data_IF_162212436649
#
_entry.id   IF_162212436649
#
_cell.length_a   1.000
_cell.length_b   1.000
_cell.length_c   1.000
_cell.angle_alpha   90.00
_cell.angle_beta   90.00
_cell.angle_gamma   90.00
#
_symmetry.space_group_name_H-M   'P 1'
#
loop_
_entity.id
_entity.type
_entity.pdbx_description
1 polymer ?
#
# COMPACT_ATOMS: atom_id res chain seq x y z
N UNK A 1 -14.84 -14.23 14.50
CA UNK A 1 -14.25 -13.20 14.31
C UNK A 1 -13.72 -13.55 12.55
N UNK A 2 -13.33 -12.51 12.03
CA UNK A 2 -12.45 -12.70 10.62
C UNK A 2 -11.04 -13.10 10.80
N UNK A 3 -10.42 -14.06 10.12
CA UNK A 3 -9.47 -14.82 10.36
C UNK A 3 -8.45 -13.68 9.57
N UNK A 4 -8.85 -12.34 8.88
CA UNK A 4 -8.16 -11.51 8.27
C UNK A 4 -8.24 -10.41 8.95
N UNK A 5 -6.75 -9.00 8.85
CA UNK A 5 -7.46 -7.60 9.26
C UNK A 5 -8.13 -7.09 8.40
N UNK A 6 -9.53 -5.97 8.90
CA UNK A 6 -10.48 -5.64 8.10
C UNK A 6 -10.29 -4.82 7.38
N UNK A 7 -9.27 -4.07 7.05
CA UNK A 7 -8.80 -3.59 5.84
C UNK A 7 -7.88 -3.94 4.59
N UNK A 8 -7.84 -5.30 4.79
CA UNK A 8 -7.01 -6.14 3.53
C UNK A 8 -8.03 -6.43 2.90
N UNK A 9 -9.58 -7.24 2.58
CA UNK A 9 -10.44 -7.78 1.52
C UNK A 9 -10.93 -6.82 1.30
N UNK A 10 -11.50 -6.07 2.08
CA UNK A 10 -12.75 -5.07 1.20
C UNK A 10 -12.53 -3.94 0.05
N UNK A 11 -13.02 -3.75 -0.60
CA UNK A 11 -12.88 -2.62 -1.72
C UNK A 11 -12.36 -1.29 -0.49
N UNK A 12 -11.65 -0.39 -0.66
CA UNK A 12 -11.36 0.46 -0.57
C UNK A 12 -12.19 1.78 -0.28
N UNK A 13 -12.43 2.36 1.27
CA UNK A 13 -13.37 3.52 1.12
C UNK A 13 -12.60 4.55 0.06
N UNK A 14 -13.63 5.91 0.12
CA UNK A 14 -13.23 7.20 -0.66
C UNK A 14 -12.24 7.97 0.41
N UNK A 15 -12.00 7.43 1.86
CA UNK A 15 -10.84 7.74 2.19
C UNK A 15 -10.14 7.15 3.10
N UNK A 16 -8.51 7.32 3.05
CA UNK A 16 -7.54 6.02 3.41
C UNK A 16 -6.90 7.32 4.53
N UNK A 17 -6.24 6.30 6.08
CA UNK A 17 -5.13 7.23 6.31
C UNK A 17 -4.06 5.86 6.31
N UNK A 18 -2.49 6.40 5.95
CA UNK A 18 -1.30 5.63 5.96
C UNK A 18 -0.66 6.09 6.74
N UNK A 19 -0.14 5.35 8.04
CA UNK A 19 0.59 6.26 8.89
C UNK A 19 2.22 5.17 9.31
N UNK A 20 3.14 5.79 9.01
CA UNK A 20 4.49 4.67 9.36
C UNK A 20 5.35 5.43 10.49
N UNK A 21 5.46 4.18 11.34
CA UNK A 21 6.18 4.54 13.10
C UNK A 21 7.28 4.13 12.71
N UNK A 22 8.55 4.85 13.13
CA UNK A 22 9.70 3.65 14.01
C UNK A 22 9.57 3.85 15.63
N UNK A 23 10.27 2.88 16.19
CA UNK A 23 10.03 2.17 17.55
C UNK A 23 11.01 2.76 18.02
N UNK A 24 11.29 4.14 19.19
CA UNK A 24 12.11 4.43 19.72
C UNK A 24 12.97 3.57 21.14
N UNK A 25 11.38 3.53 21.36
CA UNK A 25 11.85 2.55 22.91
C UNK A 25 10.62 1.97 23.33
N UNK A 26 10.10 1.00 23.94
CA UNK A 26 9.35 0.55 25.07
C UNK A 26 8.28 -0.44 23.65
N UNK A 27 9.42 -1.19 23.39
CA UNK A 27 8.36 -2.19 21.90
C UNK A 27 6.63 -2.69 22.38
N UNK A 28 7.13 -3.23 23.68
CA UNK A 28 6.08 -3.99 24.20
C UNK A 28 4.76 -2.97 24.24
N UNK A 29 4.55 -2.14 24.98
CA UNK A 29 3.88 -0.79 25.30
C UNK A 29 3.27 -0.47 23.87
N UNK A 30 4.24 -0.08 23.14
CA UNK A 30 3.72 0.13 21.44
C UNK A 30 2.72 -1.05 21.31
N UNK A 31 3.04 -2.56 21.00
CA UNK A 31 2.34 -3.38 20.61
C UNK A 31 0.97 -3.58 21.13
N UNK A 32 1.04 -3.23 22.25
CA UNK A 32 -0.45 -3.10 23.42
C UNK A 32 -1.19 -2.36 22.58
N UNK A 33 -0.79 -0.82 22.66
CA UNK A 33 -1.40 -0.05 22.06
C UNK A 33 -2.23 -0.34 20.88
N UNK A 34 -1.37 -0.58 20.04
CA UNK A 34 -1.52 -1.08 18.54
C UNK A 34 -2.49 -2.57 18.37
N UNK A 35 -2.79 -3.11 19.70
CA UNK A 35 -3.78 -4.33 19.59
C UNK A 35 -4.95 -3.95 19.70
N UNK A 36 -4.92 -2.79 20.64
CA UNK A 36 -6.40 -2.15 20.93
C UNK A 36 -6.83 -1.46 19.91
N UNK A 37 -6.46 -1.24 18.68
CA UNK A 37 -7.03 -0.27 17.71
C UNK A 37 -7.98 -1.61 17.11
N UNK A 38 -8.36 -2.68 16.96
CA UNK A 38 -9.77 -3.36 16.24
C UNK A 38 -10.86 -3.11 17.15
N UNK A 39 -10.40 -2.98 18.56
CA UNK A 39 -11.54 -3.06 19.31
C UNK A 39 -12.07 -1.27 19.12
N UNK A 40 -10.89 -0.25 19.23
CA UNK A 40 -11.59 0.95 19.12
C UNK A 40 -12.45 1.30 17.82
N UNK A 41 -12.06 0.61 16.76
CA UNK A 41 -12.59 0.96 15.30
C UNK A 41 -14.17 0.12 15.56
N UNK A 42 -14.06 -1.19 15.94
CA UNK A 42 -15.04 -1.73 16.29
C UNK A 42 -16.33 -0.53 16.95
N UNK A 43 -15.52 0.11 18.16
CA UNK A 43 -16.51 0.34 19.03
C UNK A 43 -17.08 2.09 17.87
N UNK A 44 -16.05 2.35 17.41
CA UNK A 44 -16.21 3.59 16.67
C UNK A 44 -17.92 2.95 15.09
N UNK A 45 -17.63 2.16 15.21
CA UNK A 45 -18.35 1.48 14.05
C UNK A 45 -19.72 1.53 14.65
N UNK A 46 -19.60 0.98 15.85
CA UNK A 46 -21.12 0.45 16.47
C UNK A 46 -21.63 2.12 16.56
N UNK A 47 -20.94 3.15 16.83
CA UNK A 47 -21.45 4.50 16.91
C UNK A 47 -21.90 5.55 15.59
N UNK A 48 -21.36 4.98 14.54
CA UNK A 48 -21.56 5.64 13.69
C UNK A 48 -21.14 4.18 12.05
N UNK A 49 -22.11 3.85 12.01
CA UNK A 49 -22.51 2.38 11.09
C UNK A 49 -21.79 2.73 9.73
N UNK A 50 -22.36 4.03 9.29
CA UNK A 50 -21.82 4.52 7.83
C UNK A 50 -21.18 4.71 7.66
N UNK A 51 -19.72 4.63 8.58
CA UNK A 51 -18.28 5.18 8.05
C UNK A 51 -17.78 4.08 7.42
N UNK A 52 -18.19 2.44 8.08
CA UNK A 52 -17.62 1.26 7.68
C UNK A 52 -15.94 1.38 7.65
N UNK A 53 -15.45 1.95 9.02
CA UNK A 53 -14.25 2.43 9.08
C UNK A 53 -13.58 0.63 9.48
N UNK A 54 -12.13 0.53 8.75
CA UNK A 54 -11.68 -1.06 8.44
C UNK A 54 -10.40 -0.41 9.06
N UNK A 55 -9.18 -1.27 9.26
CA UNK A 55 -8.19 -1.43 9.96
C UNK A 55 -7.33 -2.84 9.39
N UNK A 56 -5.69 -2.44 9.31
CA UNK A 56 -4.64 -3.23 8.76
C UNK A 56 -3.63 -2.40 9.84
N UNK A 57 -2.74 -3.19 10.62
CA UNK A 57 -1.20 -3.37 11.14
C UNK A 57 -0.49 -3.96 10.78
N UNK A 58 0.54 -3.78 9.77
CA UNK A 58 1.48 -4.02 9.33
C UNK A 58 2.63 -4.40 9.97
N UNK A 59 3.36 -5.01 10.20
CA UNK A 59 5.10 -4.90 10.55
C UNK A 59 6.06 -5.03 9.75
N UNK A 60 7.40 -4.35 9.63
CA UNK A 60 8.28 -4.31 8.85
C UNK A 60 9.19 -5.68 9.13
N UNK A 61 10.24 -6.42 8.83
CA UNK A 61 11.01 -7.32 8.61
C UNK A 61 11.78 -7.24 10.05
N UNK A 62 12.74 -5.46 9.76
CA UNK A 62 13.12 -5.72 11.39
C UNK A 62 12.59 -5.52 12.49
N UNK A 63 11.06 -4.93 12.39
CA UNK A 63 10.09 -5.50 13.77
C UNK A 63 10.49 -6.77 14.37
N UNK A 64 9.93 -7.85 13.01
CA UNK A 64 9.86 -9.40 13.45
C UNK A 64 11.01 -10.02 14.50
N UNK A 65 12.60 -9.51 13.50
CA UNK A 65 13.90 -9.69 13.93
C UNK A 65 14.44 -9.37 15.35
N UNK A 66 13.82 -7.99 15.90
CA UNK A 66 14.09 -7.37 16.89
C UNK A 66 13.47 -8.12 17.85
N UNK A 67 12.00 -8.49 17.55
CA UNK A 67 11.33 -8.75 18.87
C UNK A 67 11.03 -10.15 18.92
N UNK A 68 12.03 -11.35 18.42
CA UNK A 68 12.53 -12.48 18.03
C UNK A 68 10.88 -13.16 17.86
N UNK A 69 10.25 -12.66 16.94
CA UNK A 69 8.74 -13.06 16.69
C UNK A 69 9.24 -14.42 15.28
N UNK A 70 8.57 -15.46 14.89
CA UNK A 70 8.72 -16.20 13.88
C UNK A 70 8.21 -15.38 12.74
N UNK A 71 9.62 -15.38 12.23
CA UNK A 71 9.47 -14.49 10.46
C UNK A 71 8.56 -14.81 9.41
N UNK A 72 8.12 -14.58 8.90
CA UNK A 72 6.73 -14.59 8.05
C UNK A 72 8.01 -15.30 6.91
N UNK A 73 7.73 -16.46 5.95
CA UNK A 73 8.62 -17.00 5.26
C UNK A 73 9.30 -16.39 3.94
N UNK A 74 8.79 -15.41 3.40
CA UNK A 74 9.24 -14.77 2.33
C UNK A 74 9.56 -12.84 2.70
N UNK A 75 9.21 -12.78 4.27
CA UNK A 75 9.47 -11.14 5.10
C UNK A 75 10.73 -11.07 4.43
N UNK A 76 11.36 -9.69 4.10
CA UNK A 76 12.61 -9.25 4.06
C UNK A 76 12.44 -8.18 3.71
N UNK A 77 13.95 -7.34 4.20
CA UNK A 77 13.79 -6.09 3.80
C UNK A 77 13.66 -5.56 2.11
N UNK A 78 13.22 -4.63 2.14
CA UNK A 78 12.91 -3.82 0.63
C UNK A 78 14.51 -3.18 0.23
N UNK A 79 14.97 -3.16 -0.39
CA UNK A 79 16.54 -2.72 -1.66
C UNK A 79 15.84 -1.71 -2.17
N UNK A 80 16.98 -1.02 -2.43
CA UNK A 80 16.81 0.34 -3.07
C UNK A 80 17.09 0.01 -4.72
N UNK A 81 16.52 0.16 -5.34
CA UNK A 81 16.20 -0.11 -7.01
C UNK A 81 16.08 0.49 -7.60
N UNK A 82 16.61 0.56 -9.16
CA UNK A 82 16.57 1.39 -9.99
C UNK A 82 17.94 2.61 -10.11
N UNK A 83 17.93 3.19 -10.70
CA UNK A 83 19.46 4.32 -10.64
C UNK A 83 18.61 5.95 -10.62
N UNK A 84 19.79 6.99 -10.35
CA UNK A 84 19.91 8.29 -10.65
C UNK A 84 18.02 9.28 -10.06
N UNK A 85 17.45 9.30 -11.11
CA UNK A 85 16.36 10.18 -10.95
C UNK A 85 15.00 8.92 -10.66
N UNK A 86 14.99 7.84 -11.25
CA UNK A 86 14.71 6.72 -10.94
C UNK A 86 14.18 5.46 -10.35
N UNK A 87 14.74 6.17 -8.95
CA UNK A 87 15.02 5.33 -7.71
C UNK A 87 13.88 4.95 -6.83
N UNK A 88 13.89 3.61 -6.41
CA UNK A 88 12.96 3.49 -5.11
C UNK A 88 13.72 3.76 -3.96
N UNK A 89 13.47 4.39 -3.05
CA UNK A 89 14.20 4.66 -1.88
C UNK A 89 13.71 3.30 -0.69
N UNK A 90 14.31 3.07 0.19
CA UNK A 90 14.05 2.19 1.61
C UNK A 90 13.75 3.37 2.90
N UNK A 91 12.59 2.85 3.28
CA UNK A 91 12.15 3.61 4.65
C UNK A 91 12.60 3.15 5.84
N UNK A 92 13.48 3.50 6.61
CA UNK A 92 13.47 3.55 8.22
C UNK A 92 12.25 3.05 8.85
N UNK A 93 11.30 2.24 9.22
CA UNK A 93 10.08 1.73 9.57
C UNK A 93 9.79 0.63 10.70
N UNK A 94 9.12 0.29 11.47
CA UNK A 94 8.63 -0.52 12.05
C UNK A 94 7.26 -0.88 11.67
N UNK A 95 6.30 -0.23 11.86
CA UNK A 95 4.81 -0.16 11.64
C UNK A 95 4.13 0.35 10.47
N UNK A 96 3.19 0.15 10.22
CA UNK A 96 2.24 0.62 8.99
C UNK A 96 0.73 0.59 9.62
N UNK A 97 0.07 1.37 9.99
CA UNK A 97 -1.01 1.97 9.70
C UNK A 97 -1.58 2.21 8.83
N UNK A 98 -2.80 1.28 8.42
CA UNK A 98 -3.91 1.09 7.26
C UNK A 98 -5.35 1.37 7.56
N UNK A 99 -6.11 2.69 7.66
CA UNK A 99 -7.62 2.52 7.73
C UNK A 99 -8.12 3.06 6.02
N UNK A 100 -9.40 2.51 6.04
CA UNK A 100 -9.98 3.18 5.03
C UNK A 100 -11.48 2.96 5.41
N UNK A 101 -12.21 4.26 4.82
CA UNK A 101 -13.52 4.56 5.27
C UNK A 101 -14.08 5.52 4.68
N UNK A 102 -15.67 6.03 4.80
CA UNK A 102 -16.28 6.74 4.31
C UNK A 102 -16.37 8.26 4.97
N UNK A 103 -15.42 8.24 6.40
CA UNK A 103 -15.18 9.54 6.69
C UNK A 103 -13.65 9.74 7.27
N UNK A 104 -13.37 10.65 6.91
CA UNK A 104 -11.66 11.61 7.17
C UNK A 104 -11.74 11.40 8.44
N UNK A 105 -12.68 12.08 9.31
CA UNK A 105 -12.09 12.67 10.56
C UNK A 105 -11.78 11.08 11.50
N UNK A 106 -12.79 10.02 11.36
CA UNK A 106 -12.40 9.04 11.80
C UNK A 106 -11.47 8.64 11.81
N UNK A 107 -10.57 8.66 10.89
CA UNK A 107 -9.37 8.39 10.82
C UNK A 107 -8.36 9.24 11.17
N UNK A 108 -8.60 10.34 10.95
CA UNK A 108 -7.86 11.55 12.71
C UNK A 108 -7.95 11.26 13.95
N UNK A 109 -9.04 11.50 14.18
CA UNK A 109 -9.18 10.72 15.75
C UNK A 109 -8.88 9.28 15.79
N UNK A 110 -8.92 8.34 15.06
CA UNK A 110 -8.20 7.10 15.73
C UNK A 110 -7.08 7.23 16.12
N UNK A 111 -5.62 7.61 14.79
CA UNK A 111 -4.54 8.09 15.02
C UNK A 111 -4.54 8.77 16.14
N UNK A 112 -4.79 10.01 16.36
CA UNK A 112 -5.10 10.74 17.11
C UNK A 112 -4.90 10.04 18.87
N UNK A 113 -5.89 9.45 19.16
CA UNK A 113 -6.34 8.79 20.20
C UNK A 113 -4.91 7.71 20.25
N UNK A 114 -4.22 6.97 19.10
CA UNK A 114 -3.19 6.08 19.62
C UNK A 114 -1.97 6.64 19.83
N UNK A 115 -1.94 8.27 19.05
CA UNK A 115 -0.20 8.59 19.45
C UNK A 115 -0.93 9.51 20.72
N UNK A 116 -1.93 9.80 21.80
CA UNK A 116 -1.88 9.73 22.87
C UNK A 116 -1.07 8.96 23.66
N UNK A 117 -1.55 7.72 23.66
CA UNK A 117 -0.72 6.86 24.30
C UNK A 117 0.82 6.40 24.21
N UNK A 118 1.13 6.43 22.39
CA UNK A 118 2.41 6.27 22.27
C UNK A 118 3.21 6.98 21.81
N UNK A 119 2.93 8.36 21.24
CA UNK A 119 3.81 9.75 21.38
C UNK A 119 5.85 9.89 21.37
N UNK A 120 5.60 9.06 22.69
CA UNK A 120 6.79 9.28 23.60
C UNK A 120 7.47 8.48 23.09
N UNK A 121 7.04 7.26 22.25
CA UNK A 121 7.82 5.98 22.41
C UNK A 121 8.09 6.23 20.70
N UNK A 122 7.53 6.34 19.61
CA UNK A 122 7.79 6.59 18.07
C UNK A 122 7.68 7.65 17.63
N UNK A 123 8.48 7.73 16.16
CA UNK A 123 8.67 8.76 15.54
C UNK A 123 7.79 8.28 14.08
N UNK A 124 6.66 9.23 13.76
CA UNK A 124 5.82 9.27 12.94
C UNK A 124 6.77 9.66 11.30
N UNK A 125 7.64 8.64 11.03
CA UNK A 125 8.03 8.84 9.46
C UNK A 125 7.63 9.22 8.05
N UNK A 126 5.77 8.43 7.98
CA UNK A 126 5.09 9.41 7.39
C UNK A 126 3.83 9.03 7.58
N UNK A 127 2.97 10.25 7.68
CA UNK A 127 1.61 10.35 7.46
C UNK A 127 0.96 10.63 6.70
N UNK A 128 -0.17 9.78 5.50
CA UNK A 128 -0.52 10.77 4.63
C UNK A 128 -2.43 9.98 4.42
N UNK A 129 -3.39 11.23 4.41
CA UNK A 129 -4.49 11.00 4.28
C UNK A 129 -4.64 11.05 2.63
N UNK A 130 -5.28 9.93 1.85
CA UNK A 130 -5.41 9.66 1.14
C UNK A 130 -7.34 10.01 0.41
N UNK A 131 -7.54 10.00 -0.22
CA UNK A 131 -9.08 10.03 -1.10
C UNK A 131 -8.77 9.78 -2.07
N UNK A 132 -10.57 9.68 -2.56
CA UNK A 132 -11.43 9.08 -3.73
C UNK A 132 -10.80 10.34 -5.06
N UNK A 133 -10.32 10.73 -5.77
CA UNK A 133 -10.04 11.76 -6.88
C UNK A 133 -10.72 11.04 -8.06
N UNK A 134 -12.06 12.62 -8.10
CA UNK A 134 -13.19 12.04 -9.34
C UNK A 134 -13.61 10.26 -9.10
N UNK A 135 -13.61 9.96 -10.28
CA UNK A 135 -14.26 8.84 -10.40
C UNK A 135 -13.19 7.80 -10.24
N UNK A 136 -12.28 7.82 -9.50
CA UNK A 136 -11.39 6.75 -9.10
C UNK A 136 -10.87 6.71 -9.77
N UNK A 137 -9.63 8.12 -10.72
CA UNK A 137 -8.77 8.46 -10.99
C UNK A 137 -7.61 8.41 -10.09
N UNK A 138 -6.23 8.51 -10.70
CA UNK A 138 -4.98 8.86 -10.42
C UNK A 138 -4.85 10.70 -10.24
N UNK A 139 -4.24 11.17 -10.43
CA UNK A 139 -3.85 12.31 -10.41
C UNK A 139 -3.52 12.71 -11.95
N UNK A 140 -3.05 11.99 -12.47
CA UNK A 140 -2.51 11.90 -14.12
C UNK A 140 -3.99 11.66 -14.91
N UNK A 141 -4.68 12.10 -14.30
CA UNK A 141 -6.35 11.31 -14.68
C UNK A 141 -6.46 10.12 -15.73
N UNK A 142 -5.89 9.43 -14.87
CA UNK A 142 -6.11 8.06 -16.07
C UNK A 142 -7.38 7.60 -14.29
N UNK A 143 -8.31 6.72 -15.03
CA UNK A 143 -8.37 5.66 -13.96
C UNK A 143 -7.98 4.75 -13.54
N UNK A 144 -7.57 4.52 -11.81
CA UNK A 144 -7.25 3.65 -11.07
C UNK A 144 -7.64 2.44 -11.22
N UNK A 145 -7.28 1.44 -10.46
CA UNK A 145 -7.82 0.31 -9.94
C UNK A 145 -8.66 -0.68 -11.32
N UNK A 146 -8.41 -0.74 -12.46
CA UNK A 146 -9.32 -1.58 -13.20
C UNK A 146 -9.08 -2.94 -13.36
N UNK A 147 -7.72 -3.11 -13.18
CA UNK A 147 -7.12 -4.78 -12.80
C UNK A 147 -7.20 -5.06 -11.62
N UNK A 148 -7.62 -4.34 -10.85
CA UNK A 148 -7.38 -4.84 -9.17
C UNK A 148 -8.66 -5.76 -8.80
N UNK A 149 -8.50 -7.31 -8.25
CA UNK A 149 -9.37 -8.35 -7.97
C UNK A 149 -10.56 -7.55 -7.40
N UNK A 150 -11.35 -8.41 -8.16
CA UNK A 150 -12.94 -8.39 -7.45
C UNK A 150 -13.76 -9.23 -6.25
N UNK A 151 -14.50 -8.90 -5.49
CA UNK A 151 -14.80 -9.89 -4.80
C UNK A 151 -14.42 -10.64 -4.21
N UNK A 152 -14.49 -12.26 -4.26
CA UNK A 152 -14.21 -13.03 -3.97
C UNK A 152 -12.60 -13.46 -4.49
N UNK A 153 -12.08 -13.41 -5.91
CA UNK A 153 -10.90 -13.03 -6.35
C UNK A 153 -9.94 -12.35 -5.33
N UNK A 154 -10.08 -11.37 -4.50
CA UNK A 154 -9.01 -10.50 -3.10
C UNK A 154 -8.81 -10.99 -2.44
N UNK A 155 -9.43 -12.03 -1.58
CA UNK A 155 -9.08 -12.71 -0.50
C UNK A 155 -8.29 -14.13 -1.31
N UNK A 156 -8.77 -14.60 -2.54
CA UNK A 156 -7.61 -15.20 -3.03
C UNK A 156 -5.97 -15.00 -2.88
N UNK A 157 -6.23 -13.57 -3.62
CA UNK A 157 -5.06 -12.72 -4.06
C UNK A 157 -4.40 -12.31 -2.65
N UNK A 158 -4.82 -11.47 -1.69
CA UNK A 158 -4.41 -11.21 -0.53
C UNK A 158 -4.20 -11.64 0.14
N UNK A 159 -4.48 -13.06 0.88
CA UNK A 159 -4.72 -13.50 1.94
C UNK A 159 -3.78 -15.11 1.85
N UNK A 160 -3.21 -15.64 2.74
CA UNK A 160 -2.18 -16.40 2.79
C UNK A 160 -3.26 -17.63 3.32
N UNK A 161 -3.79 -18.40 2.38
CA UNK A 161 -4.61 -19.60 2.80
C UNK A 161 -4.44 -20.17 4.25
N UNK A 162 -3.21 -20.83 4.11
CA UNK A 162 -2.91 -22.11 5.03
C UNK A 162 -1.57 -21.69 5.34
N UNK A 163 -0.99 -22.50 6.60
CA UNK A 163 0.14 -22.48 7.34
C UNK A 163 0.02 -21.97 8.70
N UNK A 164 1.26 -21.56 9.06
CA UNK A 164 1.87 -20.58 10.35
C UNK A 164 1.20 -19.29 10.38
N UNK A 165 1.28 -18.79 9.03
CA UNK A 165 1.04 -17.62 8.76
C UNK A 165 -0.11 -17.20 8.44
N UNK A 166 -1.42 -18.50 7.75
CA UNK A 166 -2.92 -18.16 7.63
C UNK A 166 -3.67 -17.35 7.81
N UNK A 167 -4.42 -16.28 7.22
CA UNK A 167 -4.85 -15.12 6.97
C UNK A 167 -3.82 -13.34 7.26
N UNK A 168 -2.08 -13.92 7.39
CA UNK A 168 -1.98 -12.85 6.69
C UNK A 168 -1.74 -12.86 5.78
N UNK A 169 -0.68 -11.60 5.42
CA UNK A 169 -0.20 -10.20 4.03
C UNK A 169 0.52 -10.04 4.04
N UNK A 170 1.24 -10.02 3.01
CA UNK A 170 2.54 -9.58 2.35
C UNK A 170 2.03 -7.88 2.11
N UNK A 171 2.96 -7.31 2.60
CA UNK A 171 2.24 -5.45 2.05
C UNK A 171 3.52 -4.59 1.92
N UNK A 172 3.25 -4.24 0.51
CA UNK A 172 4.04 -2.81 0.17
C UNK A 172 3.66 -1.85 0.13
N UNK A 173 4.56 -1.00 0.61
CA UNK A 173 3.53 0.42 0.84
C UNK A 173 4.49 1.80 0.38
N UNK A 174 4.49 2.62 -0.70
CA UNK A 174 5.21 3.46 -1.45
C UNK A 174 4.31 4.87 -1.51
N UNK A 175 4.73 6.47 -1.17
CA UNK A 175 4.61 6.99 -1.39
C UNK A 175 5.48 7.75 -2.50
N UNK A 176 4.56 8.42 -3.38
CA UNK A 176 4.67 8.74 -4.36
C UNK A 176 4.19 10.12 -4.97
N UNK A 177 4.88 11.04 -5.43
CA UNK A 177 5.36 12.44 -6.09
C UNK A 177 4.73 12.63 -7.19
N UNK A 178 3.85 13.56 -7.76
CA UNK A 178 3.68 13.14 -9.10
C UNK A 178 4.14 15.10 -9.70
N UNK A 179 5.14 14.61 -10.64
CA UNK A 179 5.10 16.18 -11.78
C UNK A 179 4.24 16.54 -12.36
N UNK A 180 3.15 16.63 -12.25
CA UNK A 180 2.14 17.44 -13.11
C UNK A 180 2.65 18.29 -14.00
N UNK A 181 2.78 19.19 -13.34
CA UNK A 181 3.48 20.46 -14.93
C UNK A 181 4.23 19.68 -15.85
N UNK A 182 4.82 18.27 -15.54
CA UNK A 182 5.94 17.97 -16.74
C UNK A 182 4.86 17.18 -17.29
N UNK A 183 3.86 15.96 -16.97
CA UNK A 183 3.11 15.55 -17.38
C UNK A 183 2.08 15.88 -17.88
N UNK A 184 1.20 16.96 -17.70
CA UNK A 184 0.36 17.93 -18.34
C UNK A 184 1.06 18.55 -19.66
N UNK A 185 2.43 18.76 -20.07
CA UNK A 185 2.67 18.82 -21.78
C UNK A 185 2.87 17.85 -22.46
N UNK A 186 2.42 16.58 -22.09
CA UNK A 186 2.61 15.56 -22.90
C UNK A 186 0.93 15.67 -23.60
N UNK A 187 1.11 14.97 -24.72
CA UNK A 187 -0.30 15.00 -25.40
C UNK A 187 -0.71 13.82 -25.14
N UNK A 188 -2.13 13.67 -24.94
CA UNK A 188 -2.93 12.32 -24.26
C UNK A 188 -2.29 10.91 -25.39
N UNK A 189 -1.88 11.18 -26.34
CA UNK A 189 -1.82 9.45 -26.72
C UNK A 189 -0.22 9.61 -26.56
N UNK A 190 1.09 10.59 -26.12
CA UNK A 190 2.26 9.90 -25.24
C UNK A 190 1.75 9.84 -23.87
N UNK A 191 0.30 10.28 -23.63
CA UNK A 191 0.08 9.84 -21.43
C UNK A 191 -0.14 8.32 -21.74
N UNK A 192 -1.31 8.01 -22.75
CA UNK A 192 -1.61 6.45 -23.17
C UNK A 192 -0.36 6.04 -23.46
N UNK A 193 0.07 5.74 -24.42
CA UNK A 193 1.86 5.57 -24.37
C UNK A 193 2.54 5.06 -22.76
N UNK A 194 2.62 6.18 -22.51
CA UNK A 194 3.34 5.77 -20.77
C UNK A 194 2.72 4.96 -20.11
N UNK A 195 1.54 5.02 -20.04
CA UNK A 195 0.41 4.44 -18.82
C UNK A 195 -0.05 2.27 -19.50
N UNK A 196 -0.22 3.01 -21.20
CA UNK A 196 -0.87 1.57 -21.88
C UNK A 196 -1.61 1.35 -21.90
N UNK A 197 -2.74 1.94 -21.70
CA UNK A 197 -4.51 2.49 -21.71
C UNK A 197 -4.59 3.21 -22.17
N UNK A 198 -5.79 4.06 -22.72
CA UNK A 198 -6.40 4.81 -23.23
C UNK A 198 -7.20 5.48 -21.65
N UNK A 199 -7.24 6.73 -21.75
CA UNK A 199 -7.25 7.76 -20.86
C UNK A 199 -8.75 8.28 -20.24
N UNK A 200 -9.71 8.26 -21.08
CA UNK A 200 -10.91 8.14 -20.68
C UNK A 200 -11.36 7.10 -20.42
N UNK A 201 -11.40 6.04 -20.53
CA UNK A 201 -12.08 4.77 -20.10
C UNK A 201 -11.00 3.38 -19.94
N UNK A 202 -9.54 4.05 -19.86
CA UNK A 202 -8.99 2.41 -19.44
C UNK A 202 -8.91 1.51 -20.23
N UNK A 203 -9.37 1.41 -21.39
CA UNK A 203 -9.11 0.03 -22.50
C UNK A 203 -7.54 0.04 -22.74
N UNK A 204 -7.19 -1.49 -22.23
CA UNK A 204 -5.44 -1.35 -22.77
C UNK A 204 -5.59 -0.99 -24.97
N UNK A 205 -3.96 -0.45 -24.60
CA UNK A 205 -4.11 -0.42 -26.05
C UNK A 205 -3.42 -1.92 -26.83
N UNK A 206 -4.05 -1.86 -27.75
CA UNK A 206 -3.34 -3.01 -28.81
C UNK A 206 -2.40 -3.74 -29.43
N UNK A 207 -1.03 -2.15 -29.11
CA UNK A 207 0.01 -2.49 -29.30
C UNK A 207 0.84 -1.65 -27.56
N UNK A 208 0.85 -2.30 -26.66
CA UNK A 208 1.06 -1.94 -25.37
C UNK A 208 2.67 -1.75 -25.62
N UNK A 209 3.19 -0.96 -25.42
CA UNK A 209 4.17 -0.07 -25.47
C UNK A 209 5.40 -1.31 -23.88
N UNK A 210 6.61 -2.15 -24.36
CA UNK A 210 7.50 -2.64 -23.43
C UNK A 210 7.12 -1.93 -21.67
N UNK A 211 7.68 -0.26 -22.12
CA UNK A 211 7.92 0.35 -21.40
C UNK A 211 7.18 1.46 -20.70
N UNK A 212 6.05 0.89 -21.19
CA UNK A 212 4.32 1.50 -20.53
C UNK A 212 4.48 0.78 -19.31
N UNK A 213 3.75 1.54 -18.37
CA UNK A 213 3.07 1.48 -17.10
C UNK A 213 2.43 -0.35 -17.02
N UNK A 214 1.61 -0.71 -18.24
CA UNK A 214 0.44 -1.86 -17.99
C UNK A 214 2.15 -3.01 -18.61
N UNK A 215 2.94 -2.52 -19.45
CA UNK A 215 3.50 -3.58 -19.80
C UNK A 215 4.68 -3.76 -18.99
N UNK A 216 5.22 -2.99 -17.91
CA UNK A 216 5.99 -3.47 -16.83
C UNK A 216 5.41 -4.48 -15.93
N UNK A 217 4.27 -3.94 -15.04
CA UNK A 217 3.56 -4.95 -14.71
C UNK A 217 2.61 -6.05 -15.15
N UNK A 218 2.22 -6.10 -15.97
CA UNK A 218 1.33 -7.10 -16.52
C UNK A 218 2.20 -8.30 -16.94
N UNK A 219 2.81 -8.60 -15.35
CA UNK A 219 3.40 -9.57 -15.52
C UNK A 219 2.52 -11.03 -15.92
N UNK A 220 2.93 -12.32 -16.30
CA UNK A 220 2.84 -13.80 -16.38
C UNK A 220 3.83 -14.79 -16.40
N UNK A 221 3.25 -15.74 -15.43
CA UNK A 221 4.12 -16.80 -14.98
C UNK A 221 3.46 -17.90 -15.23
N UNK A 222 4.13 -18.77 -15.88
CA UNK A 222 3.48 -20.36 -16.27
C UNK A 222 2.21 -20.00 -17.41
N UNK A 223 1.76 -18.68 -17.45
CA UNK A 223 0.23 -18.86 -18.56
C UNK A 223 -0.35 -18.00 -17.08
N UNK A 224 -0.26 -17.76 -16.25
CA UNK A 224 -0.93 -16.70 -15.40
C UNK A 224 -0.51 -15.72 -15.10
N UNK A 225 -1.45 -14.48 -14.85
CA UNK A 225 -1.11 -13.14 -14.73
C UNK A 225 -0.85 -13.18 -13.17
N UNK A 226 0.32 -12.36 -12.56
CA UNK A 226 0.89 -12.39 -11.50
C UNK A 226 -0.05 -11.06 -10.77
N UNK A 227 -0.90 -11.28 -10.08
CA UNK A 227 -1.83 -10.16 -8.72
C UNK A 227 -1.45 -9.69 -7.72
N UNK A 228 -2.02 -8.24 -7.70
CA UNK A 228 -1.68 -8.03 -5.82
C UNK A 228 -3.20 -7.25 -5.57
N UNK A 229 -3.15 -6.93 -4.73
CA UNK A 229 -4.79 -5.92 -4.31
C UNK A 229 -4.41 -5.06 -3.73
N UNK A 230 -4.58 -3.56 -4.28
CA UNK A 230 -4.40 -2.50 -3.80
C UNK A 230 -5.30 -1.48 -3.48
N UNK A 231 -4.76 -0.80 -2.53
CA UNK A 231 -5.78 0.06 -1.92
C UNK A 231 -5.05 1.41 -1.80
N UNK A 232 -4.61 1.63 -3.24
CA UNK A 232 -3.54 3.31 -2.97
C UNK A 232 -5.10 4.40 -3.41
N UNK A 233 -4.31 5.50 -2.82
CA UNK A 233 -5.33 6.51 -3.14
C UNK A 233 -4.07 7.58 -3.13
N UNK A 234 -4.82 8.70 -4.38
CA UNK A 234 -4.28 10.08 -4.29
C UNK A 234 -4.50 10.80 -2.76
N UNK A 235 -3.20 11.65 -2.54
CA UNK A 235 -3.39 12.72 -1.35
C UNK A 235 -2.55 13.91 -2.13
N UNK A 236 -2.32 15.00 -1.48
CA UNK A 236 -1.61 16.10 -1.22
C UNK A 236 -2.49 17.67 -1.01
N UNK A 237 -1.88 18.34 -2.01
CA UNK A 237 -2.48 19.84 -1.98
C UNK A 237 -2.26 20.10 -3.46
N UNK A 238 -3.08 21.38 -4.12
CA UNK A 238 -2.77 21.57 -4.83
C UNK A 238 -1.80 22.98 -4.67
N UNK A 239 -0.93 23.12 -3.52
CA UNK A 239 -0.07 24.25 -3.62
C UNK A 239 1.23 23.56 -3.04
N UNK A 240 1.07 22.32 -2.61
CA UNK A 240 2.06 21.09 -2.00
C UNK A 240 2.60 20.03 -3.04
N UNK A 241 3.03 19.35 -2.08
CA UNK A 241 3.37 17.91 -2.82
C UNK A 241 1.66 17.14 -2.68
N UNK A 242 1.79 16.10 -3.77
CA UNK A 242 0.72 15.69 -4.10
C UNK A 242 1.43 14.33 -5.57
N UNK A 243 0.75 13.49 -5.01
CA UNK A 243 0.65 12.00 -6.09
C UNK A 243 -0.32 11.16 -5.23
N UNK A 244 0.56 9.83 -5.51
CA UNK A 244 -0.18 8.33 -4.73
C UNK A 244 0.38 8.26 -3.93
N UNK A 245 -0.37 7.41 -2.60
CA UNK A 245 0.27 6.14 -1.58
C UNK A 245 -0.26 4.99 -2.22
N UNK A 246 1.17 4.63 -2.78
CA UNK A 246 1.05 2.93 -3.20
C UNK A 246 0.68 2.28 -2.38
N UNK A 247 -0.35 1.13 -1.90
CA UNK A 247 -0.17 -0.06 -1.51
C UNK A 247 -0.53 -1.01 -1.81
N UNK A 248 -0.28 -2.16 -1.59
CA UNK A 248 -0.77 -3.29 -2.31
C UNK A 248 -0.61 -4.62 -0.95
N UNK A 249 -1.56 -5.33 -1.08
CA UNK A 249 -1.41 -6.83 -0.19
C UNK A 249 -1.35 -8.08 -1.47
N UNK A 250 -0.63 -8.76 -0.62
CA UNK A 250 -0.65 -10.04 -1.44
C UNK A 250 -0.46 -11.26 -0.86
N UNK A 251 -0.86 -12.45 -0.57
CA UNK A 251 -0.69 -13.79 -0.02
C UNK A 251 1.08 -14.23 -0.46
N UNK A 252 2.01 -13.47 -1.27
CA UNK A 252 3.27 -13.63 -1.44
C UNK A 252 3.83 -12.60 -1.82
N UNK A 253 5.17 -12.58 -1.43
CA UNK A 253 6.05 -11.05 -1.74
C UNK A 253 6.31 -11.44 -3.22
N UNK A 254 6.32 -12.17 -3.25
CA UNK A 254 7.11 -12.39 -5.00
C UNK A 254 6.24 -12.01 -6.04
N UNK A 255 4.68 -11.95 -6.34
CA UNK A 255 4.33 -11.12 -7.23
C UNK A 255 4.43 -9.38 -6.55
N UNK A 256 4.26 -8.69 -5.44
CA UNK A 256 4.82 -7.52 -5.56
C UNK A 256 6.11 -7.18 -6.22
N UNK A 257 7.79 -7.90 -5.87
CA UNK A 257 8.47 -7.96 -6.39
C UNK A 257 8.84 -8.17 -7.53
N UNK A 258 8.34 -8.80 -8.04
CA UNK A 258 8.37 -9.03 -9.83
C UNK A 258 7.67 -7.91 -10.41
N UNK A 259 6.96 -6.92 -10.00
CA UNK A 259 6.25 -5.97 -10.49
C UNK A 259 7.44 -4.97 -10.21
N UNK A 260 7.91 -4.97 -9.08
CA UNK A 260 9.07 -3.50 -8.85
C UNK A 260 9.97 -3.73 -9.27
N UNK A 261 10.53 -4.97 -9.63
CA UNK A 261 12.15 -5.04 -10.12
C UNK A 261 11.78 -5.15 -11.55
N UNK A 262 10.42 -5.31 -12.15
CA UNK A 262 10.51 -4.96 -13.62
C UNK A 262 9.93 -3.18 -13.68
N UNK A 263 9.38 -2.60 -12.58
CA UNK A 263 9.38 -1.15 -13.06
C UNK A 263 10.44 -0.27 -13.09
N UNK A 264 11.37 -1.09 -12.00
CA UNK A 264 12.55 -0.08 -11.71
C UNK A 264 13.70 -0.75 -13.42
N UNK A 265 13.60 -1.69 -13.90
CA UNK A 265 14.35 -1.91 -14.54
C UNK A 265 15.61 -2.88 -14.52
N UNK A 266 15.17 -4.06 -13.17
CA UNK A 266 16.28 -4.51 -12.72
C UNK A 266 16.28 -5.92 -13.51
N UNK A 267 15.20 -6.02 -14.30
CA UNK A 267 14.78 -7.31 -15.07
C UNK A 267 15.59 -7.25 -16.52
N UNK A 268 15.53 -6.05 -16.91
CA UNK A 268 16.14 -6.29 -18.28
C UNK A 268 16.58 -4.42 -18.82
N UNK A 269 17.17 -3.70 -18.44
CA UNK A 269 17.91 -2.58 -17.82
C UNK A 269 16.27 -1.38 -18.67
N UNK A 270 15.25 -1.87 -18.28
CA UNK A 270 14.00 -1.02 -19.17
C UNK A 270 12.92 -0.41 -18.38
N UNK A 271 13.60 0.43 -17.40
CA UNK A 271 12.04 1.22 -16.38
C UNK A 271 11.78 1.33 -16.97
N UNK A 272 10.43 1.80 -16.07
CA UNK A 272 8.96 1.87 -16.65
C UNK A 272 8.93 3.95 -16.81
N UNK A 273 8.11 3.85 -17.96
CA UNK A 273 8.89 5.16 -18.33
C UNK A 273 7.42 6.10 -17.18
N UNK A 274 6.37 5.69 -16.82
CA UNK A 274 5.83 6.70 -15.96
C UNK A 274 6.84 7.19 -14.60
N UNK A 275 7.58 6.56 -14.47
CA UNK A 275 8.71 6.64 -13.53
C UNK A 275 9.78 8.08 -13.53
N UNK A 276 9.43 8.88 -14.90
CA UNK A 276 10.04 9.80 -15.15
C UNK A 276 8.83 10.72 -14.71
N UNK A 277 7.79 11.03 -14.24
CA UNK A 277 6.94 12.39 -13.71
C UNK A 277 6.15 11.36 -12.63
N UNK A 278 6.72 10.26 -11.84
CA UNK A 278 6.44 10.53 -10.53
C UNK A 278 7.67 9.80 -9.68
N UNK A 279 7.77 9.89 -8.53
CA UNK A 279 8.75 9.91 -7.76
C UNK A 279 8.64 9.09 -6.37
N UNK A 280 9.04 8.02 -6.65
CA UNK A 280 9.00 7.43 -4.63
C UNK A 280 9.37 7.54 -3.31
N UNK A 281 9.01 8.15 -2.76
CA UNK A 281 9.95 9.26 -1.79
C UNK A 281 9.83 8.43 -0.63
N UNK A 282 8.88 7.20 -0.19
CA UNK A 282 8.93 6.59 0.96
C UNK A 282 9.07 4.95 0.47
N UNK A 283 9.41 3.69 0.83
CA UNK A 283 9.38 2.47 0.04
C UNK A 283 9.42 1.69 1.52
N UNK A 284 8.73 0.17 1.96
CA UNK A 284 8.93 -0.35 2.74
C UNK A 284 7.97 -1.81 2.52
N UNK A 285 8.38 -2.78 2.46
CA UNK A 285 7.84 -3.76 3.36
C UNK A 285 7.31 -4.14 4.25
N UNK A 286 6.14 -4.55 4.30
CA UNK A 286 5.36 -5.07 5.70
C UNK A 286 4.72 -6.76 5.54
N UNK A 287 4.26 -6.73 7.18
CA UNK A 287 3.23 -8.53 6.74
C UNK A 287 2.83 -7.91 7.89
N UNK A 288 1.13 -8.21 7.69
CA UNK A 288 0.23 -7.69 8.20
C UNK A 288 -0.14 -8.80 8.63
N UNK A 289 0.22 -9.57 9.96
CA UNK A 289 -0.54 -10.83 10.48
C UNK A 289 -2.00 -11.17 10.33
N UNK A 290 -2.34 -12.16 10.85
CA UNK A 290 -4.34 -12.61 11.02
C UNK A 290 -4.38 -11.87 12.33
N UNK A 291 -5.63 -11.08 12.39
CA UNK A 291 -6.27 -11.10 13.13
C UNK A 291 -6.08 -11.58 14.76
N UNK A 292 -5.75 -12.64 14.65
CA UNK A 292 -5.45 -13.98 15.72
C UNK A 292 -3.98 -13.36 15.91
N UNK A 293 -3.28 -13.73 15.22
CA UNK A 293 -2.04 -13.61 15.28
C UNK A 293 -1.62 -12.02 15.87
N UNK A 294 -2.29 -10.92 15.38
CA UNK A 294 -1.54 -9.78 16.27
C UNK A 294 -2.43 -9.65 17.66
N UNK A 295 -3.23 -10.61 17.89
CA UNK A 295 -3.30 -10.30 19.07
C UNK A 295 -3.00 -11.51 20.34
N UNK A 296 -2.62 -12.35 19.54
CA UNK A 296 -1.38 -13.37 20.31
C UNK A 296 0.11 -12.74 20.47
N UNK A 297 0.74 -11.75 19.94
CA UNK A 297 1.72 -11.50 19.91
C UNK A 297 2.14 -10.73 21.22
N UNK A 298 3.95 -11.04 21.25
CA UNK A 298 4.23 -10.88 22.81
C UNK A 298 5.57 -10.32 22.82
N UNK A 299 5.93 -9.19 23.64
CA UNK A 299 7.34 -8.78 23.69
C UNK A 299 7.86 -8.75 24.53
#
# INVERSE_FOLDING_TARGET
MSVYQSAIVPEAGPFALYSQLKIKSQPGLVLQALKSLPERVEALNQTQPAANLTLSVAFSHQFWVDTNQNLPNELKPLTTLGEGETYAPVSDVDVLIHCHSSRHDLHFYLLRKLMSDISDYVDVVDETYGYRYLDSRDMTDFIDGTENPKQAQREEVAIIPAGEFAGGSYVLAQRFIHNLPAWNKLSVTEQENIIGRTKPDSIELDNVPAQSHVGRVDIKEEGKGLKIVRHSLPYGSVSGEHGLLFLAYCNTLHNIEAMLLSMYGETDGKPDHLLKFTKAVTGAYFFAPSAQMLQAMEI
#
